data_IF_720864412914
#
_entry.id   IF_720864412914
#
_cell.length_a   1.000
_cell.length_b   1.000
_cell.length_c   1.000
_cell.angle_alpha   90.00
_cell.angle_beta   90.00
_cell.angle_gamma   90.00
#
_symmetry.space_group_name_H-M   'P 1'
#
loop_
_entity.id
_entity.type
_entity.pdbx_description
1 polymer ?
#
# COMPACT_ATOMS: atom_id res chain seq x y z
N UNK A 1 38.95 -19.09 28.47
CA UNK A 1 39.11 -17.53 28.10
C UNK A 1 38.67 -18.62 26.80
N UNK A 2 37.72 -17.48 25.14
CA UNK A 2 37.76 -18.31 24.30
C UNK A 2 38.94 -17.92 23.60
N UNK A 3 39.33 -18.74 22.83
CA UNK A 3 40.15 -18.63 21.39
C UNK A 3 40.17 -17.39 20.98
N UNK A 4 41.62 -16.81 20.41
CA UNK A 4 41.49 -15.38 19.41
C UNK A 4 40.88 -16.00 18.23
N UNK A 5 40.75 -17.04 18.01
CA UNK A 5 39.88 -17.50 16.68
C UNK A 5 38.81 -17.65 16.70
N UNK A 6 37.70 -18.15 17.74
CA UNK A 6 36.51 -18.07 18.22
C UNK A 6 35.86 -16.86 18.26
N UNK A 7 36.74 -15.52 18.88
CA UNK A 7 36.58 -14.29 18.52
C UNK A 7 35.91 -13.88 17.69
N UNK A 8 37.39 -14.00 16.58
CA UNK A 8 37.04 -13.94 14.93
C UNK A 8 35.82 -14.04 14.34
N UNK A 9 35.54 -15.57 14.68
CA UNK A 9 34.17 -16.10 13.95
C UNK A 9 33.01 -15.46 14.52
N UNK A 10 32.98 -14.80 15.75
CA UNK A 10 31.90 -14.33 16.60
C UNK A 10 31.78 -13.28 16.02
N UNK A 11 32.54 -12.41 15.97
CA UNK A 11 32.85 -10.89 15.27
C UNK A 11 32.74 -11.15 13.74
N UNK A 12 33.03 -11.80 12.56
CA UNK A 12 32.37 -11.84 11.41
C UNK A 12 30.63 -12.10 11.32
N UNK A 13 30.37 -13.61 12.40
CA UNK A 13 29.33 -13.56 12.21
C UNK A 13 28.17 -12.08 12.99
N UNK A 14 28.29 -11.57 13.52
CA UNK A 14 28.04 -10.23 14.16
C UNK A 14 27.97 -9.13 13.03
N UNK A 15 28.98 -9.24 12.17
CA UNK A 15 28.74 -8.49 11.25
C UNK A 15 28.19 -8.53 9.84
N UNK A 16 28.23 -10.11 10.05
CA UNK A 16 27.19 -10.63 8.75
C UNK A 16 25.40 -10.44 9.24
N UNK A 17 25.39 -10.41 10.37
CA UNK A 17 23.77 -10.15 10.90
C UNK A 17 23.44 -8.85 10.98
N UNK A 18 24.92 -8.01 11.74
CA UNK A 18 24.50 -6.58 11.12
C UNK A 18 23.99 -5.88 9.81
N UNK A 19 24.63 -6.73 8.80
CA UNK A 19 24.50 -5.99 7.22
C UNK A 19 23.01 -6.68 7.01
N UNK A 20 23.01 -8.01 6.92
CA UNK A 20 21.53 -8.30 6.36
C UNK A 20 20.23 -7.59 7.74
N UNK A 21 20.37 -7.44 8.38
CA UNK A 21 19.78 -6.59 9.27
C UNK A 21 19.44 -5.49 8.83
N UNK A 22 20.73 -4.78 8.24
CA UNK A 22 20.58 -2.88 8.03
C UNK A 22 20.26 -3.34 6.31
N UNK A 23 20.68 -4.27 5.55
CA UNK A 23 19.84 -4.69 4.40
C UNK A 23 18.60 -4.61 4.40
N UNK A 24 17.98 -5.52 5.26
CA UNK A 24 16.79 -5.47 5.87
C UNK A 24 15.98 -4.54 5.76
N UNK A 25 16.49 -3.95 6.21
CA UNK A 25 15.92 -2.24 7.32
C UNK A 25 15.91 -0.82 6.16
N UNK A 26 16.69 -1.11 5.13
CA UNK A 26 16.98 -0.55 3.98
C UNK A 26 15.98 -0.90 2.81
N UNK A 27 15.10 -2.27 2.90
CA UNK A 27 14.61 -2.58 1.88
C UNK A 27 12.92 -2.56 2.39
N UNK A 28 12.47 -2.52 3.71
CA UNK A 28 11.59 -2.05 4.40
C UNK A 28 10.86 -0.96 3.92
N UNK A 29 9.36 -1.12 3.74
CA UNK A 29 8.46 -0.11 3.14
C UNK A 29 8.78 1.26 4.45
N UNK A 30 8.36 2.51 4.14
CA UNK A 30 8.53 3.18 4.66
C UNK A 30 7.25 3.34 5.46
N UNK A 31 8.14 4.06 6.79
CA UNK A 31 6.42 4.37 8.37
C UNK A 31 5.38 5.20 6.83
N UNK A 32 4.69 4.83 7.26
CA UNK A 32 3.11 5.80 6.98
C UNK A 32 3.46 7.26 6.84
N UNK A 33 3.27 8.24 6.53
CA UNK A 33 3.26 9.56 6.69
C UNK A 33 2.46 10.18 7.84
N UNK A 34 2.69 10.78 8.44
CA UNK A 34 1.36 11.92 9.15
C UNK A 34 0.96 12.63 8.88
N UNK A 35 1.22 13.21 7.90
CA UNK A 35 0.47 14.20 7.59
C UNK A 35 -0.13 13.79 6.00
N UNK A 36 -1.44 13.98 5.08
CA UNK A 36 -2.06 13.34 4.05
C UNK A 36 -2.95 14.62 3.48
N UNK A 37 -2.44 15.09 2.57
CA UNK A 37 -3.52 16.02 2.00
C UNK A 37 -4.28 15.83 0.88
N UNK A 38 -5.39 16.39 1.23
CA UNK A 38 -7.00 15.59 0.61
C UNK A 38 -7.77 16.86 0.01
N UNK A 39 -7.65 17.07 -1.93
CA UNK A 39 -8.40 17.88 -2.38
C UNK A 39 -9.93 17.30 -1.63
N UNK A 40 -10.43 18.19 -1.74
CA UNK A 40 -12.46 18.82 -1.64
C UNK A 40 -13.27 19.09 -2.50
N UNK A 41 -13.44 20.32 -2.24
CA UNK A 41 -14.27 20.91 -2.98
C UNK A 41 -13.93 22.25 -3.36
N UNK A 42 -15.50 23.22 -3.33
CA UNK A 42 -15.60 24.63 -2.92
C UNK A 42 -15.78 24.87 -0.80
N UNK A 43 -15.25 25.52 -0.86
CA UNK A 43 -15.86 26.06 0.84
C UNK A 43 -17.73 26.00 1.01
N UNK A 44 -17.57 25.34 1.54
CA UNK A 44 -19.12 25.11 1.91
C UNK A 44 -20.12 24.34 1.02
N UNK A 45 -19.10 23.20 -0.03
CA UNK A 45 -19.55 22.30 -0.78
C UNK A 45 -19.58 20.97 0.17
N UNK A 46 -20.37 20.07 -0.85
CA UNK A 46 -20.25 18.65 0.08
C UNK A 46 -19.22 17.96 0.36
N UNK A 47 -18.16 17.52 -0.66
CA UNK A 47 -16.86 17.39 -0.33
C UNK A 47 -16.19 18.07 0.55
N UNK A 48 -16.05 19.45 1.05
CA UNK A 48 -15.73 20.06 1.86
C UNK A 48 -16.30 19.84 3.05
N UNK A 49 -17.20 19.86 3.26
CA UNK A 49 -18.37 19.14 4.53
C UNK A 49 -17.90 17.95 5.29
N UNK A 50 -17.87 16.50 4.20
CA UNK A 50 -17.28 15.56 4.34
C UNK A 50 -15.62 15.43 4.62
N UNK A 51 -15.24 16.01 4.21
CA UNK A 51 -13.79 16.31 4.33
C UNK A 51 -13.45 16.85 6.03
N UNK A 52 -13.93 17.45 6.27
CA UNK A 52 -14.10 17.69 8.10
C UNK A 52 -14.41 16.87 8.85
N UNK A 53 -15.49 15.90 8.18
CA UNK A 53 -15.84 14.52 9.18
C UNK A 53 -14.92 13.85 9.01
N UNK A 54 -14.17 13.31 7.88
CA UNK A 54 -12.68 13.02 7.79
C UNK A 54 -11.36 13.08 8.74
N UNK A 55 -11.27 14.34 8.76
CA UNK A 55 -10.52 14.95 9.58
C UNK A 55 -10.53 14.81 10.76
N UNK A 56 -11.88 15.00 11.12
CA UNK A 56 -11.93 14.45 12.73
C UNK A 56 -12.01 13.31 13.27
N UNK A 57 -12.35 12.21 12.25
CA UNK A 57 -12.30 10.49 12.47
C UNK A 57 -10.43 10.28 12.11
N UNK A 58 -9.75 10.94 11.77
CA UNK A 58 -8.49 10.54 11.26
C UNK A 58 -7.45 11.44 12.30
N UNK A 59 -7.86 11.91 12.89
CA UNK A 59 -7.56 13.00 13.74
C UNK A 59 -7.41 11.82 15.48
N UNK A 60 -8.23 11.38 15.63
CA UNK A 60 -8.40 10.08 16.76
C UNK A 60 -7.20 9.35 16.45
N UNK A 61 -7.04 8.67 15.17
CA UNK A 61 -5.87 7.71 15.10
C UNK A 61 -4.76 8.43 14.92
N UNK A 62 -4.38 9.70 15.26
CA UNK A 62 -3.48 10.44 15.34
C UNK A 62 -2.36 10.79 14.14
N UNK A 63 -3.52 10.94 12.89
CA UNK A 63 -3.13 10.93 11.58
C UNK A 63 -3.79 12.79 11.12
N UNK A 64 -2.51 13.66 10.86
CA UNK A 64 -3.31 15.02 10.18
C UNK A 64 -3.41 14.80 8.62
N UNK A 65 -5.09 14.87 8.54
CA UNK A 65 -5.49 15.55 7.12
C UNK A 65 -5.45 16.68 6.89
N UNK A 66 -5.21 17.31 6.07
CA UNK A 66 -4.62 18.70 5.26
C UNK A 66 -6.17 18.79 4.51
N UNK A 67 -6.40 19.49 4.16
CA UNK A 67 -7.85 19.92 3.40
C UNK A 67 -7.31 20.88 2.05
N UNK A 68 -7.53 20.81 1.37
CA UNK A 68 -7.33 21.36 0.39
C UNK A 68 -8.72 21.97 -0.83
N UNK A 69 -9.33 23.15 -0.64
CA UNK A 69 -10.16 23.32 -1.44
C UNK A 69 -10.36 23.72 -2.49
N UNK A 70 -10.86 22.97 -3.71
CA UNK A 70 -11.07 22.95 -5.01
C UNK A 70 -12.21 23.30 -5.59
N UNK A 71 -12.21 23.62 -7.25
CA UNK A 71 -13.32 23.59 -8.23
C UNK A 71 -14.18 22.35 -8.10
N UNK A 72 -13.33 21.14 -7.60
CA UNK A 72 -14.26 19.75 -7.54
C UNK A 72 -13.55 18.92 -8.44
N UNK A 73 -14.06 17.81 -8.83
CA UNK A 73 -13.41 16.70 -9.43
C UNK A 73 -12.73 16.82 -10.60
N UNK A 74 -12.71 17.76 -11.25
CA UNK A 74 -11.78 17.99 -12.77
C UNK A 74 -10.43 18.04 -12.10
N UNK A 75 -10.76 19.21 -10.86
CA UNK A 75 -9.15 20.08 -10.46
C UNK A 75 -8.56 18.96 -9.45
N UNK A 76 -9.59 17.97 -8.58
CA UNK A 76 -9.33 17.37 -7.94
C UNK A 76 -7.87 15.93 -8.21
N UNK A 77 -8.59 15.04 -9.90
CA UNK A 77 -7.78 14.62 -10.49
C UNK A 77 -6.39 15.36 -10.80
N UNK A 78 -6.69 16.48 -11.23
CA UNK A 78 -5.14 17.53 -11.60
C UNK A 78 -4.28 17.51 -10.86
N UNK A 79 -4.68 17.80 -9.06
CA UNK A 79 -4.06 17.58 -7.98
C UNK A 79 -3.45 16.02 -7.74
N UNK A 80 -4.37 15.48 -7.79
CA UNK A 80 -3.90 13.73 -7.27
C UNK A 80 -2.33 13.23 -8.61
N UNK A 81 -2.46 14.30 -9.68
CA UNK A 81 -1.80 13.65 -11.12
C UNK A 81 -0.43 14.40 -11.05
N UNK A 82 -0.48 15.44 -9.99
CA UNK A 82 0.39 16.21 -9.78
C UNK A 82 1.36 16.09 -8.53
N UNK A 83 2.48 14.65 -8.79
CA UNK A 83 3.14 14.37 -8.20
C UNK A 83 4.55 15.29 -6.92
N UNK A 84 4.08 17.02 -7.11
CA UNK A 84 4.71 18.20 -6.78
C UNK A 84 3.66 18.50 -5.76
N UNK A 85 2.62 18.81 -5.58
CA UNK A 85 1.39 19.02 -5.23
C UNK A 85 1.07 18.51 -3.74
N UNK A 86 1.77 17.56 -3.83
CA UNK A 86 1.65 16.71 -2.28
C UNK A 86 0.10 16.41 -2.13
N UNK A 87 -0.65 16.55 -2.75
CA UNK A 87 -2.41 15.62 -2.64
C UNK A 87 -1.83 14.44 -2.72
N UNK A 88 -2.45 14.02 -2.07
CA UNK A 88 -2.58 11.94 -2.30
C UNK A 88 -4.00 11.62 -2.14
N UNK A 89 -4.96 12.17 -1.60
CA UNK A 89 -6.37 11.46 -1.50
C UNK A 89 -7.33 12.61 -1.96
N UNK A 90 -8.75 12.05 -3.01
CA UNK A 90 -9.69 13.47 -3.02
C UNK A 90 -10.84 12.51 -3.29
N UNK A 91 -12.56 13.27 -3.13
CA UNK A 91 -13.27 12.95 -3.64
C UNK A 91 -13.46 13.33 -5.10
N UNK A 92 -13.76 11.99 -5.69
CA UNK A 92 -14.05 12.35 -7.25
C UNK A 92 -15.32 11.81 -7.75
N UNK A 93 -16.01 12.56 -8.45
CA UNK A 93 -17.23 12.34 -8.96
C UNK A 93 -17.09 11.06 -10.30
N UNK A 94 -17.74 10.41 -10.07
CA UNK A 94 -17.68 9.31 -11.53
C UNK A 94 -18.30 9.90 -13.07
N UNK A 95 -17.39 9.67 -14.03
CA UNK A 95 -17.54 10.17 -15.31
C UNK A 95 -16.53 11.51 -15.22
N UNK A 96 -15.48 11.56 -14.21
CA UNK A 96 -14.47 12.72 -14.61
C UNK A 96 -12.79 12.07 -14.98
N UNK A 97 -13.00 11.28 -15.28
CA UNK A 97 -11.97 10.31 -15.71
C UNK A 97 -11.97 8.86 -15.86
N UNK A 98 -10.63 8.74 -16.57
CA UNK A 98 -10.72 6.72 -16.67
C UNK A 98 -9.20 6.40 -16.03
N UNK A 99 -8.99 5.40 -15.75
CA UNK A 99 -7.73 3.97 -15.37
C UNK A 99 -6.59 4.37 -16.74
N UNK A 100 -7.27 4.84 -18.24
CA UNK A 100 -6.17 5.12 -19.50
C UNK A 100 -5.84 6.52 -19.15
N UNK A 101 -6.13 7.88 -18.39
CA UNK A 101 -6.12 8.94 -18.19
C UNK A 101 -5.78 9.69 -17.27
N UNK A 102 -5.25 8.68 -16.06
CA UNK A 102 -4.59 8.30 -15.11
C UNK A 102 -4.08 7.13 -14.17
N UNK A 103 -3.70 6.58 -15.03
CA UNK A 103 -3.12 5.28 -13.99
C UNK A 103 -2.11 5.27 -13.18
N UNK A 104 -1.70 6.44 -12.72
CA UNK A 104 -1.41 7.12 -11.17
C UNK A 104 -1.92 6.78 -10.49
N UNK A 105 -3.82 6.58 -9.89
CA UNK A 105 -4.83 6.72 -9.31
C UNK A 105 -4.95 5.45 -9.24
N UNK A 106 -5.68 5.25 -7.96
CA UNK A 106 -6.27 3.98 -7.70
C UNK A 106 -7.79 4.46 -6.72
N UNK A 107 -9.19 3.91 -6.66
CA UNK A 107 -9.80 4.29 -6.18
C UNK A 107 -10.09 3.19 -4.94
N UNK A 108 -10.45 3.49 -4.01
CA UNK A 108 -11.00 3.15 -2.84
C UNK A 108 -12.22 2.54 -2.45
N UNK A 109 -13.09 2.96 -3.44
CA UNK A 109 -14.56 2.28 -3.48
C UNK A 109 -15.37 3.67 -3.65
N UNK A 110 -17.03 3.33 -4.21
CA UNK A 110 -18.37 4.24 -4.34
C UNK A 110 -18.23 4.76 -2.79
N UNK A 111 -18.40 5.86 -2.21
CA UNK A 111 -18.64 6.24 -1.21
C UNK A 111 -20.90 6.81 -1.11
N UNK A 112 -20.86 7.24 -1.76
CA UNK A 112 -22.25 7.53 -1.74
C UNK A 112 -22.81 8.07 -3.67
N UNK A 113 -24.22 8.03 -3.56
CA UNK A 113 -24.62 8.55 -4.63
C UNK A 113 -24.38 10.32 -4.89
N UNK A 114 -24.71 10.80 -5.77
CA UNK A 114 -24.55 11.98 -6.15
C UNK A 114 -25.67 12.60 -7.13
N UNK A 115 -27.08 12.64 -6.73
CA UNK A 115 -28.02 12.52 -7.80
C UNK A 115 -28.04 13.93 -8.19
N UNK A 116 -28.19 13.89 -9.67
CA UNK A 116 -28.23 14.60 -10.92
C UNK A 116 -29.37 15.51 -10.94
N UNK A 117 -29.95 16.93 -9.74
CA UNK A 117 -30.88 17.18 -10.27
C UNK A 117 -31.29 18.14 -11.72
N UNK A 118 -32.35 17.94 -12.12
CA UNK A 118 -32.57 19.09 -12.93
C UNK A 118 -33.81 19.68 -12.51
N UNK A 119 -33.99 20.56 -12.50
CA UNK A 119 -34.91 21.58 -11.94
C UNK A 119 -35.54 22.43 -13.16
N UNK A 120 -36.69 22.70 -14.10
CA UNK A 120 -37.15 23.54 -14.94
C UNK A 120 -38.24 24.60 -14.66
N UNK A 121 -38.50 25.70 -14.74
CA UNK A 121 -39.72 26.31 -14.49
C UNK A 121 -41.10 25.68 -14.54
N UNK A 122 -41.79 25.83 -14.46
CA UNK A 122 -43.35 25.30 -14.30
C UNK A 122 -43.57 26.66 -15.51
N UNK A 123 -43.94 26.15 -16.79
CA UNK A 123 -44.16 27.12 -17.71
C UNK A 123 -46.03 26.69 -17.77
N UNK A 124 -46.85 27.91 -17.75
CA UNK A 124 -48.38 27.33 -18.16
C UNK A 124 -48.35 27.05 -19.69
N UNK A 125 -49.51 25.70 -19.44
CA UNK A 125 -50.21 25.41 -20.28
C UNK A 125 -50.27 26.16 -21.77
N UNK A 126 -50.80 27.56 -21.46
CA UNK A 126 -51.65 28.42 -22.48
C UNK A 126 -50.53 29.59 -23.23
N UNK A 127 -49.12 29.26 -22.71
CA UNK A 127 -48.33 30.12 -24.17
C UNK A 127 -48.44 29.03 -25.33
N UNK A 128 -48.91 29.89 -26.18
CA UNK A 128 -48.25 28.96 -27.70
C UNK A 128 -47.10 29.32 -27.97
N UNK A 129 -46.86 28.01 -28.23
CA UNK A 129 -45.22 28.09 -28.85
C UNK A 129 -44.44 29.26 -28.63
N UNK A 130 -43.83 29.90 -27.00
CA UNK A 130 -42.83 31.06 -27.04
C UNK A 130 -41.75 30.52 -27.51
N UNK A 131 -41.40 30.46 -28.55
CA UNK A 131 -40.14 30.58 -28.89
C UNK A 131 -39.71 32.34 -28.50
N UNK A 132 -39.14 32.17 -26.97
CA UNK A 132 -38.17 33.63 -27.04
C UNK A 132 -37.42 33.91 -28.12
N UNK A 133 -37.06 34.87 -28.49
CA UNK A 133 -36.35 35.32 -29.55
C UNK A 133 -34.80 35.14 -28.89
N UNK A 134 -34.62 34.97 -27.75
CA UNK A 134 -33.25 34.44 -27.11
C UNK A 134 -33.50 33.03 -26.30
N UNK A 135 -32.60 32.23 -27.39
CA UNK A 135 -32.49 30.82 -26.64
C UNK A 135 -32.87 30.41 -25.04
N UNK A 136 -33.26 29.21 -24.71
CA UNK A 136 -32.83 28.51 -23.40
C UNK A 136 -31.83 29.32 -22.55
N UNK A 137 -32.10 29.90 -21.05
CA UNK A 137 -31.13 30.05 -20.30
C UNK A 137 -30.65 29.09 -19.59
N UNK A 138 -29.60 28.24 -19.55
CA UNK A 138 -29.58 27.38 -18.39
C UNK A 138 -28.54 27.66 -17.60
N UNK A 139 -28.40 26.58 -16.34
CA UNK A 139 -26.97 26.63 -15.89
C UNK A 139 -26.92 25.06 -15.72
N UNK A 140 -25.25 24.95 -16.04
CA UNK A 140 -24.60 23.02 -15.87
C UNK A 140 -23.62 23.55 -14.64
N UNK A 141 -23.57 24.38 -14.04
CA UNK A 141 -22.72 24.39 -12.23
C UNK A 141 -21.48 24.76 -13.04
N UNK A 142 -20.58 24.76 -12.09
CA UNK A 142 -19.51 25.79 -12.05
C UNK A 142 -18.68 25.49 -13.37
N UNK A 143 -17.80 25.85 -13.64
CA UNK A 143 -16.94 25.41 -14.84
C UNK A 143 -15.65 24.94 -14.41
N UNK A 144 -15.53 23.30 -15.00
CA UNK A 144 -14.58 22.26 -14.20
C UNK A 144 -14.74 21.65 -12.81
N UNK A 145 -16.71 21.87 -13.13
CA UNK A 145 -16.88 20.75 -12.12
C UNK A 145 -17.02 19.92 -12.07
N UNK A 146 -17.21 18.43 -12.15
CA UNK A 146 -17.94 17.16 -12.26
C UNK A 146 -19.64 17.43 -13.14
N UNK A 147 -20.25 18.31 -12.41
CA UNK A 147 -21.55 18.42 -12.34
C UNK A 147 -21.76 19.18 -14.08
N UNK A 148 -20.87 19.85 -14.45
CA UNK A 148 -20.85 20.60 -15.73
C UNK A 148 -20.19 19.54 -16.92
N UNK A 149 -19.83 18.74 -16.67
CA UNK A 149 -19.12 17.85 -17.59
C UNK A 149 -20.07 17.17 -17.94
N UNK A 150 -20.84 16.43 -16.51
CA UNK A 150 -21.79 15.37 -16.83
C UNK A 150 -23.25 16.34 -17.53
N UNK A 151 -23.35 17.13 -16.94
CA UNK A 151 -24.57 18.07 -17.65
C UNK A 151 -24.23 18.59 -19.53
N UNK A 152 -23.31 18.47 -19.82
CA UNK A 152 -22.91 18.80 -21.28
C UNK A 152 -22.71 17.57 -22.33
N UNK A 153 -22.45 16.25 -21.30
CA UNK A 153 -22.44 15.11 -22.31
C UNK A 153 -23.98 14.54 -22.16
N UNK A 154 -24.64 14.91 -21.01
CA UNK A 154 -26.12 14.52 -20.95
C UNK A 154 -26.91 15.24 -21.98
N UNK A 155 -26.71 16.53 -22.14
CA UNK A 155 -27.44 17.57 -23.01
C UNK A 155 -27.20 16.93 -24.98
N UNK A 156 -25.77 16.83 -24.82
CA UNK A 156 -25.30 16.25 -26.26
C UNK A 156 -26.21 14.61 -26.62
N UNK A 157 -26.01 13.97 -26.04
CA UNK A 157 -26.62 12.55 -25.68
C UNK A 157 -28.06 12.51 -25.96
N UNK A 158 -29.05 13.85 -25.54
CA UNK A 158 -30.37 13.95 -25.79
C UNK A 158 -30.47 15.00 -27.07
N UNK A 159 -29.59 15.28 -28.00
CA UNK A 159 -29.49 16.09 -29.03
C UNK A 159 -30.05 17.11 -28.64
N UNK A 160 -29.71 17.97 -27.25
CA UNK A 160 -30.06 19.06 -26.98
C UNK A 160 -28.47 20.43 -28.12
N UNK A 161 -29.88 21.28 -28.52
CA UNK A 161 -28.75 22.47 -29.46
C UNK A 161 -28.50 23.26 -28.54
N UNK A 162 -27.15 22.96 -28.05
CA UNK A 162 -26.63 23.78 -26.96
C UNK A 162 -26.22 25.63 -28.25
N UNK A 163 -25.73 25.71 -29.11
CA UNK A 163 -25.68 26.72 -30.02
C UNK A 163 -26.87 27.70 -29.73
N UNK A 164 -27.85 27.10 -29.92
CA UNK A 164 -28.95 28.03 -29.34
C UNK A 164 -29.49 28.08 -27.88
N UNK A 165 -28.86 28.07 -26.98
CA UNK A 165 -28.71 28.04 -25.68
C UNK A 165 -27.83 28.74 -25.03
N UNK A 166 -28.69 29.64 -24.28
CA UNK A 166 -27.18 30.18 -23.05
C UNK A 166 -26.83 29.41 -22.06
N UNK A 167 -25.70 28.97 -22.07
CA UNK A 167 -25.21 27.99 -20.74
C UNK A 167 -24.29 29.15 -20.05
N UNK A 168 -25.13 29.40 -18.71
CA UNK A 168 -24.19 29.69 -17.34
C UNK A 168 -23.69 28.76 -16.32
N UNK A 169 -22.35 29.49 -16.22
CA UNK A 169 -20.89 28.46 -15.18
C UNK A 169 -21.60 28.87 -14.06
N UNK A 170 -22.65 28.68 -13.11
CA UNK A 170 -23.42 29.44 -11.72
C UNK A 170 -23.00 28.59 -10.22
N UNK A 171 -22.74 28.77 -9.16
CA UNK A 171 -22.54 27.85 -8.29
C UNK A 171 -24.39 27.40 -7.93
N UNK A 172 -24.24 25.91 -7.37
CA UNK A 172 -25.84 25.65 -7.03
C UNK A 172 -27.25 26.56 -6.77
N UNK A 173 -26.10 27.56 -5.41
CA UNK A 173 -27.36 28.73 -4.67
C UNK A 173 -27.31 29.71 -5.89
N UNK A 174 -26.64 29.96 -6.16
CA UNK A 174 -26.88 31.20 -7.32
C UNK A 174 -27.84 30.53 -8.45
N UNK A 175 -27.68 29.78 -8.97
CA UNK A 175 -28.24 28.61 -10.31
C UNK A 175 -29.93 28.83 -9.62
N UNK A 176 -30.30 28.12 -8.21
CA UNK A 176 -31.27 28.07 -7.84
C UNK A 176 -31.96 29.19 -7.78
N UNK A 177 -31.38 30.49 -6.99
CA UNK A 177 -31.58 31.57 -6.71
C UNK A 177 -32.43 32.17 -8.27
N UNK A 178 -31.32 32.47 -9.14
CA UNK A 178 -32.49 33.08 -10.38
C UNK A 178 -33.51 31.79 -10.87
N UNK A 179 -33.00 30.76 -11.05
CA UNK A 179 -34.34 29.75 -11.55
C UNK A 179 -35.46 30.13 -10.84
N UNK A 180 -35.64 30.75 -9.50
CA UNK A 180 -36.82 31.03 -8.65
C UNK A 180 -37.26 32.68 -9.38
N UNK A 181 -36.93 33.55 -9.27
CA UNK A 181 -36.56 34.93 -9.84
C UNK A 181 -37.14 35.08 -11.09
N UNK A 182 -36.60 33.94 -12.18
CA UNK A 182 -37.43 33.32 -13.37
C UNK A 182 -36.13 34.24 -14.37
N UNK A 183 -34.70 34.36 -13.65
CA UNK A 183 -33.67 34.99 -14.55
C UNK A 183 -33.28 33.46 -15.35
N UNK A 184 -33.27 32.38 -15.08
CA UNK A 184 -32.81 30.88 -16.07
C UNK A 184 -34.22 30.08 -15.89
N UNK A 185 -34.37 29.64 -17.10
CA UNK A 185 -35.24 28.47 -17.01
C UNK A 185 -34.92 26.70 -16.98
N UNK A 186 -34.15 26.61 -17.10
CA UNK A 186 -33.49 25.57 -16.73
C UNK A 186 -31.76 25.55 -16.03
N UNK A 187 -31.67 24.28 -14.66
CA UNK A 187 -30.40 24.26 -14.12
C UNK A 187 -30.65 23.06 -13.94
N UNK A 188 -29.12 22.14 -13.69
CA UNK A 188 -28.38 21.32 -13.61
C UNK A 188 -27.69 21.04 -12.42
N UNK A 189 -27.97 20.44 -10.70
CA UNK A 189 -27.15 20.67 -9.99
C UNK A 189 -26.49 19.25 -9.54
N UNK A 190 -25.71 18.53 -9.09
CA UNK A 190 -25.27 17.79 -8.53
C UNK A 190 -25.13 18.08 -7.03
N UNK A 191 -25.92 17.37 -5.97
CA UNK A 191 -25.57 18.02 -4.56
C UNK A 191 -26.66 16.40 -3.77
N UNK A 192 -26.14 16.45 -2.66
CA UNK A 192 -27.00 15.67 -1.35
C UNK A 192 -28.63 16.51 -1.93
N UNK A 193 -29.68 14.87 -1.16
CA UNK A 193 -30.82 15.67 -1.52
C UNK A 193 -30.93 16.27 -0.30
N UNK A 194 -30.41 16.37 0.79
CA UNK A 194 -30.76 17.09 2.34
C UNK A 194 -29.82 19.06 1.76
N UNK A 195 -29.09 18.77 0.86
CA UNK A 195 -28.89 20.25 0.73
C UNK A 195 -29.69 21.36 0.66
N UNK A 196 -29.80 22.45 1.43
CA UNK A 196 -30.91 23.35 1.36
C UNK A 196 -31.35 24.38 -0.14
N UNK A 197 -30.31 24.44 -0.99
CA UNK A 197 -31.24 24.91 -2.33
C UNK A 197 -31.51 23.41 -2.37
N UNK A 198 -31.40 22.43 -2.66
CA UNK A 198 -32.48 21.27 -3.20
C UNK A 198 -33.70 21.12 -3.11
N UNK A 199 -33.59 20.88 -1.31
CA UNK A 199 -34.80 21.20 -0.51
C UNK A 199 -35.73 22.62 -0.59
N UNK A 200 -35.19 23.49 -1.02
CA UNK A 200 -35.76 24.65 -1.38
C UNK A 200 -36.61 24.48 -2.65
N UNK A 201 -36.10 24.22 -3.85
CA UNK A 201 -36.41 24.30 -5.12
C UNK A 201 -37.89 22.58 -4.79
N UNK A 202 -37.34 21.57 -4.05
CA UNK A 202 -38.13 20.49 -4.37
C UNK A 202 -40.03 21.17 -3.73
N UNK A 203 -39.40 22.18 -2.71
CA UNK A 203 -40.84 22.48 -1.91
C UNK A 203 -41.81 23.47 -3.27
N UNK A 204 -40.75 24.58 -3.91
CA UNK A 204 -41.33 26.25 -4.69
C UNK A 204 -42.18 25.17 -5.34
N UNK A 205 -43.40 26.24 -5.41
CA UNK A 205 -44.60 25.20 -6.74
C UNK A 205 -44.16 26.29 -7.93
N UNK A 206 -43.22 27.02 -7.84
CA UNK A 206 -42.95 27.65 -9.60
C UNK A 206 -41.87 26.63 -10.39
N UNK A 207 -41.58 25.81 -9.90
CA UNK A 207 -40.41 24.85 -10.82
C UNK A 207 -40.74 23.51 -10.64
N UNK A 208 -40.37 22.81 -11.37
CA UNK A 208 -40.63 21.06 -11.55
C UNK A 208 -39.21 20.22 -11.55
N UNK A 209 -39.26 19.53 -10.63
CA UNK A 209 -38.15 18.17 -10.90
C UNK A 209 -38.15 17.74 -11.91
N UNK A 210 -37.36 17.33 -13.14
CA UNK A 210 -37.83 17.00 -14.09
C UNK A 210 -37.05 15.33 -14.01
N UNK A 211 -38.00 14.67 -14.83
CA UNK A 211 -38.25 12.91 -14.70
C UNK A 211 -37.18 12.67 -15.79
N UNK A 212 -36.42 11.70 -15.58
CA UNK A 212 -35.67 10.74 -16.23
C UNK A 212 -36.50 9.69 -17.14
N UNK A 213 -36.89 9.59 -17.96
CA UNK A 213 -37.41 8.57 -18.35
C UNK A 213 -37.06 7.07 -18.97
N UNK A 214 -35.84 7.24 -19.27
CA UNK A 214 -35.02 6.59 -19.89
C UNK A 214 -33.38 6.36 -18.93
N UNK A 215 -33.84 6.57 -17.45
CA UNK A 215 -32.69 6.53 -16.31
C UNK A 215 -31.92 5.15 -16.76
N UNK A 216 -32.64 4.04 -16.78
CA UNK A 216 -32.32 2.88 -16.60
C UNK A 216 -30.69 2.46 -18.07
N UNK A 217 -31.50 2.95 -19.58
CA UNK A 217 -30.40 3.20 -20.54
C UNK A 217 -29.24 4.42 -20.38
N UNK A 218 -29.48 5.00 -19.66
CA UNK A 218 -28.14 5.93 -19.26
C UNK A 218 -27.24 5.10 -18.27
N UNK A 219 -27.77 4.29 -17.20
CA UNK A 219 -26.90 4.04 -16.34
C UNK A 219 -26.68 2.65 -17.12
N UNK A 220 -26.98 2.14 -17.81
CA UNK A 220 -26.52 1.30 -18.90
C UNK A 220 -25.67 1.26 -20.19
N UNK A 221 -25.60 2.64 -20.35
CA UNK A 221 -24.68 2.85 -21.38
C UNK A 221 -23.40 3.90 -20.59
N UNK A 222 -23.70 4.03 -19.68
CA UNK A 222 -22.62 4.95 -18.50
C UNK A 222 -22.55 3.98 -16.89
N UNK A 223 -21.39 3.31 -16.92
CA UNK A 223 -21.44 2.26 -15.49
C UNK A 223 -21.05 3.50 -14.02
N UNK A 224 -20.79 4.79 -14.71
CA UNK A 224 -20.71 5.71 -13.44
C UNK A 224 -22.01 6.23 -12.87
N UNK A 225 -23.12 6.01 -13.83
CA UNK A 225 -24.22 6.57 -13.61
C UNK A 225 -25.17 5.30 -12.85
N UNK A 226 -25.56 6.00 -12.08
CA UNK A 226 -26.80 4.89 -11.28
C UNK A 226 -28.31 5.27 -11.83
N UNK A 227 -29.58 4.79 -11.56
CA UNK A 227 -30.41 5.22 -11.83
C UNK A 227 -31.42 5.09 -10.22
N UNK A 228 -31.63 6.23 -9.55
CA UNK A 228 -32.45 6.71 -8.23
C UNK A 228 -33.67 6.82 -8.67
N UNK A 229 -34.68 6.44 -7.58
CA UNK A 229 -36.03 6.77 -7.16
C UNK A 229 -36.50 7.75 -6.23
N UNK A 230 -36.29 9.54 -6.51
CA UNK A 230 -36.81 10.42 -5.43
C UNK A 230 -38.58 9.49 -4.98
N UNK A 231 -39.02 8.81 -3.47
CA UNK A 231 -40.42 8.75 -3.47
C UNK A 231 -41.07 9.90 -3.17
N UNK A 232 -42.44 9.51 -3.86
CA UNK A 232 -43.41 10.64 -4.14
C UNK A 232 -43.37 11.06 -2.40
N UNK A 233 -43.71 12.70 -2.03
CA UNK A 233 -44.00 12.77 -0.39
C UNK A 233 -42.78 12.75 0.07
N UNK A 234 -41.76 12.58 -0.07
CA UNK A 234 -40.34 12.78 0.37
C UNK A 234 -39.88 14.14 1.12
N UNK A 235 -39.68 14.97 0.55
CA UNK A 235 -39.72 16.28 0.96
C UNK A 235 -40.54 17.01 1.88
N UNK A 236 -41.62 16.26 1.29
CA UNK A 236 -42.86 17.40 2.60
C UNK A 236 -44.55 16.18 2.26
N UNK A 237 -44.49 15.66 3.01
CA UNK A 237 -45.19 14.43 3.24
C UNK A 237 -47.05 15.35 3.51
N UNK A 238 -47.01 16.10 4.04
CA UNK A 238 -48.46 17.28 4.15
C UNK A 238 -48.73 17.85 2.90
N UNK A 239 -47.62 18.26 1.79
CA UNK A 239 -48.23 18.88 0.91
C UNK A 239 -47.57 17.89 -0.80
N UNK A 240 -47.32 17.09 -0.27
CA UNK A 240 -47.55 15.78 -1.08
C UNK A 240 -46.61 16.08 -2.32
N UNK A 241 -45.11 16.36 -1.69
CA UNK A 241 -43.76 16.82 -2.69
C UNK A 241 -42.48 15.63 -2.55
N UNK A 242 -42.07 15.13 -3.77
CA UNK A 242 -42.83 16.03 -5.40
C UNK A 242 -44.28 14.86 -4.87
N UNK A 243 -44.98 15.42 -6.16
CA UNK A 243 -46.39 14.62 -5.95
C UNK A 243 -46.44 13.39 -6.83
N UNK A 244 -45.45 12.54 -7.33
CA UNK A 244 -45.25 11.11 -7.87
C UNK A 244 -43.70 10.90 -7.67
N UNK A 245 -43.45 9.54 -7.91
CA UNK A 245 -41.96 8.89 -7.89
C UNK A 245 -41.17 9.71 -9.14
N UNK A 246 -40.05 10.28 -9.04
CA UNK A 246 -39.23 10.79 -9.76
C UNK A 246 -38.24 10.00 -9.93
N UNK A 247 -37.67 9.45 -11.28
CA UNK A 247 -36.78 8.82 -11.59
C UNK A 247 -35.47 9.68 -12.21
N UNK A 248 -34.33 9.76 -11.07
CA UNK A 248 -33.26 10.44 -10.94
C UNK A 248 -32.08 9.61 -11.72
N UNK A 249 -31.17 10.76 -12.54
CA UNK A 249 -29.55 10.14 -12.59
C UNK A 249 -28.75 10.48 -11.10
N UNK A 250 -27.58 9.70 -10.86
CA UNK A 250 -26.89 10.06 -10.18
C UNK A 250 -25.40 9.56 -10.81
N UNK A 251 -24.46 10.15 -10.36
CA UNK A 251 -23.00 10.07 -10.60
C UNK A 251 -22.99 9.20 -9.16
N UNK A 252 -21.42 8.11 -9.18
CA UNK A 252 -21.18 7.40 -7.86
C UNK A 252 -19.53 8.31 -7.90
N UNK A 253 -19.62 8.71 -6.31
CA UNK A 253 -18.74 9.56 -5.45
C UNK A 253 -17.84 8.79 -5.19
N UNK A 254 -16.43 8.48 -5.42
CA UNK A 254 -15.19 7.61 -5.30
C UNK A 254 -14.09 8.62 -4.27
N UNK A 255 -13.26 7.74 -3.57
CA UNK A 255 -12.39 8.09 -2.61
C UNK A 255 -11.40 7.64 -3.56
N UNK A 256 -10.91 8.40 -3.66
CA UNK A 256 -9.49 8.55 -4.97
C UNK A 256 -8.48 8.69 -4.18
N UNK A 257 -7.12 8.11 -4.77
CA UNK A 257 -5.79 7.95 -3.94
C UNK A 257 -5.03 7.65 -5.29
N UNK A 258 -3.43 8.03 -4.76
CA UNK A 258 -2.58 7.88 -5.62
C UNK A 258 -2.02 6.64 -5.49
N UNK A 259 -1.48 5.79 -6.21
CA UNK A 259 -0.94 4.50 -6.29
C UNK A 259 -0.07 4.61 -4.88
N UNK A 260 0.82 5.61 -5.04
CA UNK A 260 2.06 5.31 -3.86
C UNK A 260 1.53 5.98 -2.91
N UNK A 261 0.34 5.82 -2.63
CA UNK A 261 0.04 6.13 -1.05
C UNK A 261 0.08 4.80 -0.15
N UNK A 262 0.78 5.00 0.89
CA UNK A 262 0.94 4.07 2.24
C UNK A 262 -0.32 3.02 2.31
N UNK A 263 0.15 1.64 1.79
CA UNK A 263 -1.42 0.72 1.65
C UNK A 263 -2.21 0.93 3.24
N UNK A 264 -1.21 0.85 4.58
CA UNK A 264 -2.02 1.26 5.89
C UNK A 264 -2.86 2.82 6.26
N UNK A 265 -2.69 3.34 5.15
CA UNK A 265 -3.68 4.87 5.06
C UNK A 265 -4.97 4.21 4.55
N UNK A 266 -4.67 3.60 3.29
CA UNK A 266 -5.71 3.15 2.56
C UNK A 266 -7.22 2.47 3.65
N UNK A 267 -6.73 1.66 4.33
CA UNK A 267 -7.31 0.69 5.88
C UNK A 267 -8.09 2.22 6.44
N UNK A 268 -7.42 2.94 6.78
CA UNK A 268 -7.32 4.05 8.03
C UNK A 268 -8.59 4.98 6.93
N UNK A 269 -8.64 5.23 5.83
CA UNK A 269 -9.38 6.27 4.77
C UNK A 269 -10.68 5.25 4.62
N UNK A 270 -10.70 4.15 4.58
CA UNK A 270 -11.66 3.10 4.46
C UNK A 270 -12.42 3.10 5.63
N UNK A 271 -12.02 2.87 7.24
CA UNK A 271 -12.50 2.82 8.27
C UNK A 271 -13.38 4.30 8.62
N UNK A 272 -12.98 5.62 8.41
CA UNK A 272 -13.26 6.75 7.87
C UNK A 272 -14.66 7.29 6.85
N UNK A 273 -14.77 6.24 5.68
CA UNK A 273 -15.40 6.41 5.10
C UNK A 273 -16.63 5.39 5.75
N UNK A 274 -16.09 4.36 6.41
CA UNK A 274 -17.43 3.65 6.98
C UNK A 274 -17.98 4.02 8.11
N UNK A 275 -17.56 5.03 8.57
CA UNK A 275 -18.39 5.32 9.56
C UNK A 275 -19.00 6.72 9.22
N UNK A 276 -18.72 7.64 8.04
CA UNK A 276 -19.32 8.62 7.69
C UNK A 276 -19.98 8.18 6.63
N UNK A 277 -20.08 7.29 6.02
CA UNK A 277 -20.87 7.11 4.78
C UNK A 277 -21.92 5.46 4.77
N UNK A 278 -21.65 4.47 5.93
CA UNK A 278 -22.22 3.70 6.46
C UNK A 278 -23.42 3.70 6.64
N UNK A 279 -24.16 4.84 7.24
CA UNK A 279 -25.88 5.41 7.49
C UNK A 279 -26.66 5.36 6.91
N UNK A 280 -27.85 5.00 6.94
CA UNK A 280 -28.77 4.90 6.13
C UNK A 280 -29.18 6.32 5.48
N UNK A 281 -29.55 6.43 4.10
CA UNK A 281 -30.03 7.67 3.39
C UNK A 281 -31.35 7.44 2.71
N UNK A 282 -31.75 8.24 1.78
CA UNK A 282 -32.83 8.26 1.07
C UNK A 282 -32.99 7.28 0.15
N UNK A 283 -32.02 7.40 -0.46
CA UNK A 283 -30.79 6.22 -1.46
C UNK A 283 -30.63 5.61 -1.70
N UNK A 284 -30.06 5.05 -0.15
CA UNK A 284 -29.15 3.63 0.30
C UNK A 284 -29.52 2.94 1.67
N UNK A 285 -29.25 2.10 2.05
CA UNK A 285 -29.40 1.14 3.40
C UNK A 285 -28.37 1.05 3.91
N UNK A 286 -28.44 1.45 5.52
CA UNK A 286 -27.32 1.11 5.70
C UNK A 286 -26.51 -0.07 5.68
N UNK A 287 -25.04 0.01 5.39
CA UNK A 287 -23.82 -0.61 4.74
C UNK A 287 -24.24 -0.80 3.45
N UNK A 288 -24.58 -0.33 2.87
CA UNK A 288 -24.67 -0.16 1.19
C UNK A 288 -23.08 1.00 0.72
N UNK A 289 -22.48 1.26 1.81
CA UNK A 289 -21.37 2.50 1.25
C UNK A 289 -20.65 2.59 2.63
N UNK A 290 -18.87 2.72 2.99
CA UNK A 290 -18.37 2.41 1.03
C UNK A 290 -18.52 0.92 0.53
N UNK A 291 -18.55 1.39 -0.89
CA UNK A 291 -18.62 -0.28 -1.70
C UNK A 291 -17.48 -0.22 -2.59
N UNK A 292 -17.82 -1.65 -2.66
CA UNK A 292 -16.36 -2.39 -4.00
C UNK A 292 -16.58 -2.20 -5.36
N UNK A 293 -17.37 -1.07 -5.96
CA UNK A 293 -17.65 -0.70 -6.62
C UNK A 293 -16.47 -0.10 -7.52
N UNK A 294 -15.60 -0.33 -8.27
CA UNK A 294 -14.58 0.43 -9.25
C UNK A 294 -15.96 1.32 -10.36
N UNK A 295 -15.55 2.59 -10.49
CA UNK A 295 -16.60 3.36 -11.92
C UNK A 295 -15.30 3.08 -12.67
N UNK A 296 -14.94 4.05 -12.46
CA UNK A 296 -13.60 4.80 -13.47
C UNK A 296 -12.13 4.28 -13.20
N UNK A 297 -11.70 4.23 -11.71
CA UNK A 297 -10.27 3.83 -11.89
C UNK A 297 -10.49 2.30 -11.34
N UNK A 298 -9.29 1.73 -10.68
CA UNK A 298 -9.68 0.29 -10.86
C UNK A 298 -9.46 0.69 -9.33
N UNK A 299 -9.86 -0.33 -8.10
CA UNK A 299 -9.60 -0.66 -6.67
C UNK A 299 -8.42 -0.88 -6.50
N UNK A 300 -7.72 -0.02 -5.26
CA UNK A 300 -6.39 -0.87 -4.97
C UNK A 300 -6.55 -1.90 -4.00
N UNK A 301 -5.05 -2.00 -4.46
CA UNK A 301 -5.26 -4.00 -3.93
C UNK A 301 -5.71 -3.88 -2.31
N UNK A 302 -5.32 -2.97 -1.32
CA UNK A 302 -5.88 -2.65 -0.24
C UNK A 302 -7.71 -2.40 0.16
N UNK A 303 -7.93 -2.09 -0.76
CA UNK A 303 -9.54 -1.63 -0.89
C UNK A 303 -9.95 -3.14 -1.25
N UNK A 304 -9.56 -4.09 -1.82
CA UNK A 304 -10.27 -5.26 -2.16
C UNK A 304 -9.82 -6.21 -0.96
N UNK A 305 -8.77 -6.08 -0.63
CA UNK A 305 -8.79 -6.98 0.96
C UNK A 305 -9.41 -6.61 2.47
N UNK A 306 -9.91 -5.28 1.92
CA UNK A 306 -10.79 -4.58 3.52
C UNK A 306 -12.18 -4.98 3.23
N UNK A 307 -12.43 -4.99 2.08
CA UNK A 307 -13.53 -5.58 1.19
C UNK A 307 -14.22 -6.84 1.42
N UNK A 308 -13.38 -7.63 1.55
CA UNK A 308 -13.36 -9.22 1.51
C UNK A 308 -13.11 -9.44 2.92
N UNK A 309 -12.17 -8.97 3.88
CA UNK A 309 -11.76 -9.93 4.92
C UNK A 309 -12.23 -8.66 6.00
N UNK A 310 -12.27 -7.63 6.04
CA UNK A 310 -12.73 -6.59 6.83
C UNK A 310 -10.91 -5.85 7.26
N UNK A 311 -10.94 -4.95 8.27
CA UNK A 311 -9.79 -4.98 9.18
C UNK A 311 -8.58 -5.84 9.25
N UNK A 312 -7.01 -5.55 8.58
CA UNK A 312 -6.30 -6.50 9.05
C UNK A 312 -5.92 -7.11 10.23
N UNK A 313 -5.70 -8.20 10.93
CA UNK A 313 -5.56 -9.25 11.75
C UNK A 313 -4.77 -7.99 12.71
N UNK A 314 -3.58 -7.62 12.93
CA UNK A 314 -2.93 -6.40 13.24
C UNK A 314 -3.62 -5.39 13.72
N UNK A 315 -4.42 -4.57 13.04
CA UNK A 315 -5.04 -3.31 12.88
C UNK A 315 -6.02 -3.52 13.82
N UNK A 316 -6.89 -4.89 13.92
CA UNK A 316 -7.70 -5.38 14.92
C UNK A 316 -7.57 -5.06 16.22
N UNK A 317 -6.49 -5.55 16.69
CA UNK A 317 -6.02 -5.31 18.00
C UNK A 317 -5.32 -4.52 18.84
N UNK A 318 -4.24 -3.49 18.01
CA UNK A 318 -3.16 -2.86 18.10
C UNK A 318 -3.53 -1.47 17.30
N UNK A 319 -3.20 -0.57 18.10
CA UNK A 319 -3.45 1.20 17.52
C UNK A 319 -2.78 0.82 15.80
N UNK A 320 -3.40 2.09 15.25
CA UNK A 320 -2.47 2.13 13.55
C UNK A 320 -1.45 2.32 13.66
N UNK A 321 -0.61 2.62 14.39
CA UNK A 321 0.86 2.71 14.37
C UNK A 321 1.46 1.97 14.96
N UNK A 322 1.31 0.98 16.14
CA UNK A 322 1.68 0.10 16.59
C UNK A 322 1.30 -1.46 15.56
N UNK A 323 0.20 -1.05 14.59
CA UNK A 323 0.05 -2.46 13.68
C UNK A 323 1.16 -2.19 12.68
N UNK A 324 1.33 -0.99 12.08
CA UNK A 324 2.01 -0.34 11.03
C UNK A 324 3.86 -0.69 11.49
N UNK A 325 4.07 -0.75 12.38
CA UNK A 325 5.07 -1.29 13.07
C UNK A 325 5.39 -2.51 13.11
N UNK A 326 4.62 -2.93 13.80
CA UNK A 326 4.36 -4.64 14.25
C UNK A 326 4.58 -5.34 12.58
N UNK A 327 3.92 -4.89 11.58
CA UNK A 327 3.75 -5.37 10.04
C UNK A 327 4.99 -5.08 9.84
N UNK A 328 5.88 -3.93 9.94
CA UNK A 328 7.45 -4.12 9.29
C UNK A 328 8.48 -4.61 9.48
N UNK A 329 8.07 -4.94 11.48
CA UNK A 329 8.89 -5.77 11.83
C UNK A 329 8.76 -7.32 11.71
N UNK A 330 7.85 -7.52 11.27
CA UNK A 330 7.40 -8.70 11.24
C UNK A 330 7.91 -9.42 9.69
N UNK A 331 7.79 -8.44 8.72
CA UNK A 331 8.22 -8.40 7.69
C UNK A 331 9.93 -8.56 7.24
N UNK A 332 10.45 -7.84 8.39
CA UNK A 332 11.85 -7.74 8.75
C UNK A 332 12.08 -9.44 9.17
N UNK A 333 11.45 -9.99 10.03
CA UNK A 333 12.08 -11.20 10.40
C UNK A 333 11.78 -11.90 10.19
N UNK A 334 11.39 -12.19 9.20
CA UNK A 334 11.31 -13.74 8.09
C UNK A 334 12.60 -13.71 7.69
N UNK A 335 13.23 -12.73 6.18
CA UNK A 335 14.59 -12.89 6.02
C UNK A 335 15.57 -13.39 7.20
N UNK A 336 15.65 -12.00 8.23
CA UNK A 336 16.61 -12.15 9.34
C UNK A 336 16.74 -13.27 9.84
N UNK A 337 15.69 -14.28 10.44
CA UNK A 337 15.64 -15.57 11.19
C UNK A 337 15.85 -16.83 9.92
N UNK A 338 15.61 -16.24 9.03
CA UNK A 338 15.85 -16.92 7.58
C UNK A 338 17.40 -17.34 7.29
N UNK A 339 18.35 -16.27 7.56
CA UNK A 339 19.51 -15.80 6.93
C UNK A 339 20.34 -16.35 8.71
N UNK A 340 19.95 -15.92 9.67
CA UNK A 340 20.96 -16.08 10.58
C UNK A 340 20.42 -17.32 11.38
N UNK A 341 19.48 -18.50 11.18
CA UNK A 341 19.17 -19.53 11.68
C UNK A 341 20.30 -20.59 11.11
N UNK A 342 20.13 -20.57 10.03
CA UNK A 342 21.58 -21.48 8.79
C UNK A 342 22.93 -20.87 9.47
N UNK A 343 22.84 -19.96 9.81
CA UNK A 343 24.35 -19.04 9.85
C UNK A 343 24.52 -19.47 11.47
N UNK A 344 23.91 -19.43 12.34
CA UNK A 344 24.07 -19.99 13.61
C UNK A 344 24.20 -21.17 13.57
N UNK A 345 23.55 -22.47 12.70
CA UNK A 345 23.82 -23.71 12.77
C UNK A 345 25.31 -24.24 11.86
N UNK A 346 25.64 -23.21 11.11
CA UNK A 346 26.75 -23.76 10.21
C UNK A 346 27.98 -23.23 11.00
N UNK A 347 27.98 -22.21 11.44
CA UNK A 347 29.09 -21.67 12.47
C UNK A 347 29.94 -22.82 13.26
N UNK A 348 29.28 -23.59 14.00
CA UNK A 348 29.79 -24.85 15.13
C UNK A 348 30.78 -25.86 14.04
N UNK A 349 30.18 -26.41 12.55
CA UNK A 349 30.51 -27.45 11.97
C UNK A 349 31.63 -26.56 11.22
N UNK A 350 31.81 -24.89 10.99
CA UNK A 350 32.83 -24.62 10.11
C UNK A 350 33.96 -24.63 10.91
N UNK A 351 33.40 -23.74 12.37
CA UNK A 351 34.74 -23.90 13.38
C UNK A 351 35.34 -25.20 13.57
N UNK A 352 34.77 -26.53 13.24
CA UNK A 352 35.06 -27.93 13.91
C UNK A 352 36.08 -28.37 12.30
N UNK A 353 35.35 -27.88 11.23
CA UNK A 353 36.04 -28.10 9.67
C UNK A 353 37.34 -27.31 10.12
N UNK A 354 37.92 -26.35 10.05
CA UNK A 354 39.25 -24.95 10.39
C UNK A 354 39.81 -25.99 11.49
N UNK A 355 39.26 -26.39 12.93
CA UNK A 355 40.05 -26.73 13.90
C UNK A 355 40.97 -28.37 12.86
N UNK A 356 39.89 -29.41 12.83
CA UNK A 356 40.61 -30.52 11.84
C UNK A 356 41.97 -30.40 10.89
N UNK A 357 41.67 -29.04 9.83
CA UNK A 357 42.15 -28.99 8.94
C UNK A 357 43.52 -28.58 9.34
N UNK A 358 43.55 -27.62 10.49
CA UNK A 358 45.06 -27.17 11.20
C UNK A 358 45.54 -28.61 11.43
N UNK A 359 45.32 -29.46 11.94
CA UNK A 359 45.12 -30.49 12.42
C UNK A 359 46.35 -31.45 11.43
N UNK A 360 45.07 -32.23 10.45
CA UNK A 360 45.69 -32.72 9.40
C UNK A 360 46.61 -32.02 8.35
N UNK A 361 47.31 -30.59 8.28
CA UNK A 361 47.90 -29.72 7.80
C UNK A 361 49.57 -30.67 8.55
N UNK A 362 49.19 -30.21 9.70
CA UNK A 362 50.76 -30.90 10.42
C UNK A 362 50.76 -32.52 10.18
N UNK A 363 49.90 -33.29 9.77
CA UNK A 363 49.78 -34.69 9.78
C UNK A 363 50.08 -34.64 8.26
N UNK A 364 49.78 -33.85 7.44
CA UNK A 364 51.10 -33.97 6.16
C UNK A 364 51.88 -33.96 6.15
N UNK A 365 52.43 -32.62 6.95
CA UNK A 365 53.56 -32.27 7.40
C UNK A 365 54.67 -33.40 7.50
N UNK A 366 54.15 -34.20 8.42
CA UNK A 366 54.70 -35.28 9.30
C UNK A 366 54.59 -36.52 8.24
N UNK A 367 53.75 -37.38 7.72
CA UNK A 367 53.76 -37.85 6.53
C UNK A 367 54.89 -38.04 5.51
N UNK A 368 54.80 -36.63 4.87
CA UNK A 368 55.72 -36.82 4.02
C UNK A 368 57.40 -36.52 4.70
N UNK A 369 57.42 -36.13 5.44
CA UNK A 369 58.69 -36.44 6.50
C UNK A 369 59.03 -38.24 6.75
N UNK A 370 57.82 -38.84 6.77
CA UNK A 370 58.11 -40.37 7.04
C UNK A 370 58.44 -40.95 5.35
N UNK A 371 57.28 -40.67 4.62
CA UNK A 371 57.74 -40.88 3.13
C UNK A 371 59.39 -40.47 2.31
N UNK A 372 60.53 -39.51 3.08
CA UNK A 372 61.19 -38.89 2.58
C UNK A 372 62.16 -39.55 3.45
N UNK A 373 61.90 -40.34 4.15
CA UNK A 373 62.78 -41.16 5.53
C UNK A 373 62.90 -42.40 5.00
N UNK A 374 61.66 -43.46 4.67
CA UNK A 374 61.68 -44.71 4.11
C UNK A 374 62.01 -44.74 2.80
N UNK A 375 62.15 -43.51 1.92
CA UNK A 375 62.86 -43.54 0.09
C UNK A 375 64.24 -43.28 0.72
N UNK A 376 64.88 -42.99 1.19
CA UNK A 376 66.15 -43.46 1.44
C UNK A 376 66.79 -41.25 1.13
N UNK A 377 66.05 -40.84 1.00
CA UNK A 377 66.32 -39.22 -0.09
C UNK A 377 66.70 -38.72 1.14
N UNK A 378 66.41 -38.73 2.81
CA UNK A 378 66.33 -37.39 3.53
C UNK A 378 67.51 -37.15 3.86
N UNK A 379 67.74 -35.90 3.43
CA UNK A 379 69.07 -34.50 4.02
C UNK A 379 69.88 -35.43 5.16
N UNK A 380 70.72 -34.46 5.82
CA UNK A 380 71.80 -34.61 6.84
C UNK A 380 70.71 -34.67 8.07
N UNK A 381 71.32 -35.62 8.34
CA UNK A 381 70.63 -35.75 10.20
C UNK A 381 69.91 -34.91 10.72
N UNK A 382 71.19 -33.89 10.85
CA UNK A 382 70.61 -32.54 11.65
C UNK A 382 69.61 -32.00 11.30
N UNK A 383 69.16 -31.88 9.74
CA UNK A 383 67.73 -31.14 9.23
C UNK A 383 66.45 -32.02 9.63
N UNK A 384 66.63 -33.29 9.81
CA UNK A 384 65.58 -34.16 9.90
C UNK A 384 64.74 -34.21 11.79
N UNK A 385 66.41 -33.86 12.52
CA UNK A 385 65.80 -33.51 14.03
C UNK A 385 65.28 -32.63 14.51
N UNK A 386 65.97 -31.80 13.38
CA UNK A 386 65.37 -30.08 13.13
C UNK A 386 63.76 -29.61 12.94
N UNK A 387 63.60 -30.35 11.79
CA UNK A 387 62.19 -30.42 11.11
C UNK A 387 60.84 -30.63 11.90
N UNK A 388 61.13 -32.30 12.66
CA UNK A 388 60.63 -32.95 13.44
C UNK A 388 60.22 -32.48 15.09
N UNK A 389 61.31 -31.55 15.59
CA UNK A 389 61.32 -30.47 16.57
C UNK A 389 60.68 -29.43 16.30
N UNK A 390 60.76 -28.66 15.00
CA UNK A 390 59.62 -27.63 14.61
C UNK A 390 57.94 -28.41 14.60
N UNK A 391 57.76 -29.32 14.16
CA UNK A 391 57.08 -29.81 14.10
C UNK A 391 56.22 -30.80 15.36
N UNK A 392 56.95 -30.93 16.48
CA UNK A 392 56.47 -30.92 18.00
C UNK A 392 56.43 -29.89 18.07
N UNK A 393 57.20 -28.78 18.41
CA UNK A 393 57.23 -27.21 19.02
C UNK A 393 55.79 -26.46 18.10
N UNK A 394 55.26 -26.85 17.20
CA UNK A 394 54.17 -25.91 16.57
C UNK A 394 52.78 -27.25 16.88
N UNK A 395 52.86 -28.57 17.41
CA UNK A 395 51.50 -29.08 17.86
C UNK A 395 51.51 -28.98 19.59
N UNK A 396 52.80 -28.57 20.26
CA UNK A 396 52.55 -27.98 21.45
C UNK A 396 51.79 -26.66 21.44
N UNK A 397 51.98 -25.67 20.70
CA UNK A 397 51.99 -24.25 20.99
C UNK A 397 50.36 -24.25 20.42
N UNK A 398 49.80 -25.29 19.77
CA UNK A 398 48.31 -25.34 19.59
C UNK A 398 47.65 -25.62 20.54
N UNK A 399 46.56 -24.69 20.80
CA UNK A 399 45.83 -24.42 21.76
C UNK A 399 44.45 -24.61 21.29
N UNK A 400 43.87 -26.33 21.35
CA UNK A 400 42.68 -26.77 20.78
C UNK A 400 41.99 -27.23 21.81
N UNK A 401 40.39 -26.76 21.74
CA UNK A 401 39.48 -27.46 22.42
C UNK A 401 39.08 -28.90 22.71
N UNK A 402 38.72 -29.14 23.90
CA UNK A 402 38.54 -30.59 24.43
C UNK A 402 37.98 -31.26 23.40
N UNK A 403 36.98 -31.67 22.53
CA UNK A 403 36.65 -31.83 21.92
C UNK A 403 37.99 -32.36 20.65
N UNK A 404 38.57 -31.67 20.12
CA UNK A 404 39.74 -31.75 18.92
C UNK A 404 41.15 -32.47 20.09
N UNK A 405 40.92 -32.22 21.05
CA UNK A 405 42.58 -33.03 22.01
C UNK A 405 42.39 -34.10 21.53
N UNK A 406 41.59 -35.22 21.60
CA UNK A 406 42.31 -36.57 20.99
C UNK A 406 42.93 -36.62 19.65
N UNK A 407 42.80 -35.58 18.71
CA UNK A 407 43.28 -35.34 17.52
C UNK A 407 44.57 -35.53 17.71
N UNK A 408 44.67 -33.92 18.47
CA UNK A 408 46.00 -33.33 19.10
C UNK A 408 47.07 -34.39 19.43
N UNK A 409 46.37 -34.76 20.56
CA UNK A 409 47.16 -35.81 20.98
C UNK A 409 48.00 -37.79 20.34
N UNK A 410 46.86 -37.67 19.07
CA UNK A 410 47.02 -39.03 18.68
C UNK A 410 48.49 -38.03 17.38
N UNK A 411 48.55 -37.11 16.74
CA UNK A 411 49.74 -36.76 16.74
C UNK A 411 50.90 -36.31 16.75
N UNK A 412 50.79 -35.69 18.33
CA UNK A 412 52.01 -35.88 18.99
C UNK A 412 52.39 -37.27 19.28
N UNK A 413 51.84 -38.17 19.41
CA UNK A 413 51.93 -39.70 19.35
C UNK A 413 52.58 -40.62 18.31
N UNK A 414 52.07 -40.04 16.78
CA UNK A 414 53.29 -40.37 15.71
C UNK A 414 53.88 -39.62 15.56
N UNK A 415 54.36 -38.10 15.83
CA UNK A 415 55.44 -37.55 15.84
C UNK A 415 56.59 -38.63 16.94
N UNK A 416 55.99 -38.71 18.06
CA UNK A 416 56.90 -39.67 19.34
C UNK A 416 57.04 -40.76 18.44
N UNK A 417 56.66 -41.44 17.74
CA UNK A 417 56.75 -42.95 16.55
C UNK A 417 57.73 -42.59 15.73
N UNK A 418 57.34 -41.62 14.93
CA UNK A 418 58.72 -41.65 14.02
C UNK A 418 60.02 -41.23 14.29
N UNK A 419 59.95 -40.26 15.54
CA UNK A 419 61.30 -39.73 16.01
C UNK A 419 61.84 -41.09 16.50
N UNK A 420 61.17 -42.34 17.24
CA UNK A 420 61.85 -44.00 17.28
C UNK A 420 62.31 -44.40 16.45
N UNK A 421 61.55 -44.40 15.36
CA UNK A 421 61.60 -45.54 14.34
C UNK A 421 63.12 -45.02 13.05
N UNK A 422 63.36 -43.21 13.69
CA UNK A 422 64.41 -42.34 12.92
C UNK A 422 65.92 -42.59 13.60
N UNK A 423 65.49 -42.82 15.14
CA UNK A 423 66.91 -43.35 15.99
C UNK A 423 67.00 -44.64 15.91
N UNK A 424 65.94 -45.81 15.78
CA UNK A 424 66.00 -47.08 15.73
C UNK A 424 67.01 -47.99 14.41
N UNK A 425 66.25 -46.83 13.12
CA UNK A 425 67.69 -47.23 11.90
C UNK A 425 69.03 -47.15 11.75
N UNK A 426 69.17 -46.06 12.61
CA UNK A 426 70.19 -45.43 13.34
C UNK A 426 71.22 -45.72 14.02
N UNK A 427 70.71 -46.60 15.01
CA UNK A 427 71.59 -47.64 16.16
C UNK A 427 71.19 -49.29 15.38
N UNK A 428 71.09 -49.49 14.60
CA UNK A 428 71.27 -50.80 13.74
C UNK A 428 70.08 -51.59 14.61
N UNK A 429 69.20 -51.19 15.53
CA UNK A 429 67.89 -52.35 16.39
C UNK A 429 66.74 -52.21 15.01
N UNK A 430 66.40 -52.98 14.91
CA UNK A 430 65.32 -53.46 13.74
C UNK A 430 63.92 -53.07 14.32
N UNK A 431 63.33 -52.49 14.16
CA UNK A 431 62.14 -51.58 14.05
C UNK A 431 60.96 -52.15 14.33
N UNK A 432 60.07 -52.08 15.38
CA UNK A 432 58.86 -53.02 15.10
C UNK A 432 57.97 -52.84 14.29
N UNK A 433 57.24 -54.02 13.89
CA UNK A 433 56.60 -53.98 12.72
C UNK A 433 55.51 -52.53 13.06
N UNK A 434 54.68 -52.12 11.96
CA UNK A 434 53.79 -50.92 12.02
C UNK A 434 52.79 -51.71 12.18
N UNK A 435 51.82 -51.12 13.29
CA UNK A 435 50.58 -50.96 13.50
C UNK A 435 49.67 -51.10 11.98
N UNK A 436 50.13 -50.67 10.87
CA UNK A 436 49.30 -50.68 9.73
C UNK A 436 49.52 -51.60 8.79
N UNK A 437 50.25 -52.84 9.29
CA UNK A 437 50.34 -54.36 8.50
C UNK A 437 49.48 -55.34 8.61
N UNK A 438 48.81 -55.06 9.72
CA UNK A 438 47.38 -55.89 10.20
C UNK A 438 46.24 -55.14 9.85
N UNK A 439 45.78 -55.43 8.37
CA UNK A 439 44.28 -55.76 7.76
C UNK A 439 44.50 -55.73 6.19
#
# INVERSE_FOLDING_TARGET
>A
MPGPHLTRWLWTAAGVAMLVTALAFVFAPPMPPRTVVMATGPEGGAYAALGQKYQEILRRQNLRLELLATNGSVENIERLRDSQGGVSVAFVQGGTTSAAEAPELVSLGTLFYEPFWVFSRVRPQNLPGGRTKGGMRVSFGPARSGTNKIAHELAAAMGVDLDRTEVLELDPTDAGEQLLKGDLDLISIVAAWDAPIVRRLLLDHSVQLRDWPRADAHAALRPYLSKLVLPRGVADLASDRPPEDVRLLAAKASLVVRDDLHPALHYLLLEAASEVHGGPGVFNRAGDFPAAEPVDLPLSESAREYYHGGRPFLQRYLPFWLAALASRLLLLLIPVVGILYPLFRLLPAAYGWGMQYRIYRLYGELKVLEMEFDGGSGGPRHARDERLDQLERRADRMRVPLRFAPLLYNLKMHIGLVRERVQAVETGRTPAPSADDRH
#
